data_IF_457663872582
#
_entry.id   IF_457663872582
#
_cell.length_a   1.000
_cell.length_b   1.000
_cell.length_c   1.000
_cell.angle_alpha   90.00
_cell.angle_beta   90.00
_cell.angle_gamma   90.00
#
_symmetry.space_group_name_H-M   'P 1'
#
loop_
_entity.id
_entity.type
_entity.pdbx_description
1 polymer ?
#
# COMPACT_ATOMS: atom_id res chain seq x y z
N UNK A 1 22.82 8.18 -9.98
CA UNK A 1 22.85 6.81 -8.98
C UNK A 1 21.39 7.05 -7.84
N UNK A 2 20.26 7.28 -8.72
CA UNK A 2 19.42 7.79 -8.18
C UNK A 2 17.92 7.13 -7.54
N UNK A 3 17.59 6.25 -7.23
CA UNK A 3 16.68 5.72 -6.76
C UNK A 3 16.90 4.99 -5.32
N UNK A 4 16.03 6.00 -4.34
CA UNK A 4 16.26 5.98 -2.93
C UNK A 4 14.73 5.57 -2.99
N UNK A 5 13.97 4.06 -3.35
CA UNK A 5 12.69 3.99 -2.97
C UNK A 5 12.70 3.26 -1.82
N UNK A 6 11.90 3.75 -0.80
CA UNK A 6 11.72 2.71 -0.08
C UNK A 6 10.63 1.85 0.16
N UNK A 7 10.46 0.29 -0.08
CA UNK A 7 8.80 -0.20 0.51
C UNK A 7 9.40 -1.02 1.11
N UNK A 8 8.48 -1.12 2.49
CA UNK A 8 8.57 -2.27 3.16
C UNK A 8 7.46 -2.63 3.39
N UNK A 9 7.59 -4.26 2.94
CA UNK A 9 6.26 -5.12 3.23
C UNK A 9 6.32 -6.06 5.07
N UNK A 10 5.43 -5.36 5.43
CA UNK A 10 5.43 -5.91 6.90
C UNK A 10 4.92 -7.39 6.99
N UNK A 11 4.97 -8.48 6.46
CA UNK A 11 3.98 -9.32 7.01
C UNK A 11 3.26 -9.58 8.75
N UNK A 12 2.18 -9.60 8.75
CA UNK A 12 1.08 -9.64 9.74
C UNK A 12 0.38 -10.79 9.94
N UNK A 13 1.04 -11.56 11.01
CA UNK A 13 0.59 -13.28 11.14
C UNK A 13 0.66 -13.87 9.95
N UNK A 14 0.88 -15.55 10.66
CA UNK A 14 0.07 -16.74 9.49
C UNK A 14 -0.73 -17.27 10.37
N UNK A 15 -2.17 -17.06 10.14
CA UNK A 15 -3.11 -17.82 10.47
C UNK A 15 -4.14 -19.00 9.20
N UNK A 16 -3.71 -19.36 9.45
CA UNK A 16 -4.36 -20.96 8.84
C UNK A 16 -4.69 -20.38 6.89
N UNK A 17 -5.31 -19.23 6.48
CA UNK A 17 -5.42 -19.18 5.11
C UNK A 17 -5.90 -17.72 4.19
N UNK A 18 -4.57 -17.11 5.24
CA UNK A 18 -4.67 -15.10 4.23
C UNK A 18 -3.11 -14.72 4.96
N UNK A 19 -2.17 -14.65 4.32
CA UNK A 19 -1.19 -14.13 4.33
C UNK A 19 -1.20 -12.52 3.85
N UNK A 20 -1.41 -11.56 4.92
CA UNK A 20 -2.05 -10.15 5.00
C UNK A 20 -0.61 -9.19 4.92
N UNK A 21 0.05 -8.35 4.32
CA UNK A 21 1.08 -7.69 4.48
C UNK A 21 0.52 -5.92 4.16
N UNK A 22 1.58 -5.57 5.14
CA UNK A 22 1.38 -3.51 4.80
C UNK A 22 2.27 -3.31 4.36
N UNK A 23 1.89 -2.43 3.05
CA UNK A 23 2.76 -1.68 2.11
C UNK A 23 3.21 -0.49 2.89
N UNK A 24 3.97 0.13 3.14
CA UNK A 24 4.92 1.27 3.84
C UNK A 24 5.91 2.20 3.15
N UNK A 25 5.69 3.17 3.60
CA UNK A 25 6.65 4.28 3.10
C UNK A 25 7.17 4.63 1.30
N UNK A 26 6.17 4.24 0.67
CA UNK A 26 6.17 4.61 -0.62
C UNK A 26 6.27 5.87 -0.81
N UNK A 27 7.40 5.90 -1.36
CA UNK A 27 7.45 7.80 -1.62
C UNK A 27 8.41 7.65 -2.94
N UNK A 28 8.50 9.08 -4.24
CA UNK A 28 9.44 9.05 -5.13
C UNK A 28 9.69 10.41 -4.84
N UNK A 29 11.01 10.90 -5.35
CA UNK A 29 11.50 12.19 -5.17
C UNK A 29 10.62 12.95 -6.13
N UNK A 30 10.44 14.43 -5.84
CA UNK A 30 9.59 15.35 -5.96
C UNK A 30 10.18 15.81 -7.48
N UNK A 31 10.74 15.49 -8.15
CA UNK A 31 11.55 15.94 -9.38
C UNK A 31 11.23 14.46 -10.37
N UNK A 32 10.69 13.17 -10.13
CA UNK A 32 10.23 12.59 -10.86
C UNK A 32 9.11 11.95 -11.18
N UNK A 33 8.27 13.24 -9.84
CA UNK A 33 6.74 12.73 -9.83
C UNK A 33 5.57 12.73 -11.64
N UNK A 34 5.26 12.42 -11.37
CA UNK A 34 4.08 12.02 -12.93
C UNK A 34 4.85 11.04 -14.12
N UNK A 35 5.72 10.88 -13.70
CA UNK A 35 6.77 9.72 -14.89
C UNK A 35 6.10 8.32 -14.51
N UNK A 36 5.40 8.36 -13.62
CA UNK A 36 4.66 6.61 -13.52
C UNK A 36 5.89 5.74 -12.49
N UNK A 37 6.60 6.42 -11.84
CA UNK A 37 7.17 5.73 -11.03
C UNK A 37 6.39 5.13 -10.01
N UNK A 38 5.82 6.10 -9.39
CA UNK A 38 4.74 5.67 -8.11
C UNK A 38 3.83 4.08 -8.27
N UNK A 39 3.54 4.13 -9.72
CA UNK A 39 2.91 2.91 -10.55
C UNK A 39 3.41 1.66 -10.84
N UNK A 40 4.66 1.74 -11.02
CA UNK A 40 6.32 0.73 -11.11
C UNK A 40 6.35 0.43 -9.83
N UNK A 41 6.08 1.49 -8.91
CA UNK A 41 7.03 0.32 -7.00
C UNK A 41 5.88 -0.11 -6.98
N UNK A 42 3.92 0.37 -6.57
CA UNK A 42 3.35 -0.36 -6.44
C UNK A 42 3.48 -1.57 -6.82
N UNK A 43 3.16 -1.98 -8.59
CA UNK A 43 3.78 -3.24 -9.17
C UNK A 43 4.60 -3.96 -8.81
N UNK A 44 5.56 -3.77 -9.10
CA UNK A 44 6.71 -4.58 -8.13
C UNK A 44 6.23 -4.79 -6.63
N UNK A 45 6.17 -4.09 -6.11
CA UNK A 45 6.09 -4.36 -4.96
C UNK A 45 4.59 -5.81 -4.43
N UNK A 46 3.42 -5.65 -5.33
CA UNK A 46 2.86 -6.48 -5.62
C UNK A 46 2.90 -8.54 -5.91
N UNK A 47 4.18 -7.73 -6.91
CA UNK A 47 4.85 -8.65 -7.58
C UNK A 47 5.79 -9.61 -6.39
N UNK A 48 6.51 -8.84 -6.14
CA UNK A 48 7.67 -9.68 -4.54
C UNK A 48 6.02 -10.20 -3.43
N UNK A 49 5.02 -9.34 -3.29
CA UNK A 49 4.08 -9.98 -1.82
C UNK A 49 3.88 -11.37 -2.63
N UNK A 50 3.07 -11.70 -4.24
CA UNK A 50 2.53 -12.65 -4.28
C UNK A 50 3.97 -13.81 -4.01
N UNK A 51 5.07 -13.95 -4.49
CA UNK A 51 6.28 -14.62 -4.43
C UNK A 51 6.21 -14.88 -3.01
N UNK A 52 5.94 -14.14 -2.23
CA UNK A 52 6.00 -14.53 -0.54
C UNK A 52 4.80 -15.03 -0.25
N UNK A 53 3.72 -15.33 -1.33
CA UNK A 53 2.78 -16.21 -0.73
C UNK A 53 1.78 -15.23 0.40
N UNK A 54 2.04 -14.18 -0.12
CA UNK A 54 0.97 -12.94 0.43
C UNK A 54 -0.10 -12.77 -0.68
N UNK A 55 -1.19 -13.12 0.21
CA UNK A 55 -2.54 -12.94 -0.66
C UNK A 55 -3.19 -11.32 -0.53
N UNK A 56 -2.87 -10.73 0.57
CA UNK A 56 -3.52 -9.33 0.46
C UNK A 56 -3.09 -8.22 0.40
N UNK A 57 -2.31 -7.52 0.14
CA UNK A 57 -2.02 -6.12 0.30
C UNK A 57 -3.05 -4.85 1.40
N UNK A 58 -2.45 -4.28 2.04
CA UNK A 58 -2.89 -3.06 2.82
C UNK A 58 -1.91 -1.84 3.24
N UNK A 59 -2.76 -0.77 2.87
CA UNK A 59 -1.86 0.88 3.25
C UNK A 59 -3.28 1.38 3.97
N UNK A 60 -2.22 2.71 5.14
CA UNK A 60 -2.77 3.89 5.45
C UNK A 60 -2.27 4.92 4.37
N UNK A 61 -3.43 5.37 4.28
CA UNK A 61 -3.35 6.89 3.26
C UNK A 61 -3.61 8.15 4.24
N UNK A 62 -3.30 9.36 4.37
CA UNK A 62 -3.78 10.46 5.01
C UNK A 62 -5.13 11.13 3.94
N UNK A 63 -5.91 11.29 4.40
CA UNK A 63 -6.74 11.68 3.94
C UNK A 63 -7.14 12.95 2.85
N UNK A 64 -6.19 14.00 3.14
CA UNK A 64 -5.74 14.83 2.34
C UNK A 64 -4.31 14.67 1.55
N UNK A 65 -4.07 13.39 1.61
CA UNK A 65 -2.85 13.09 0.51
C UNK A 65 -3.52 12.51 -0.83
N UNK A 66 -4.24 13.25 -1.61
CA UNK A 66 -4.84 13.00 -2.46
C UNK A 66 -4.17 12.48 -3.64
N UNK A 67 -2.85 12.63 -3.86
CA UNK A 67 -2.08 12.36 -4.87
C UNK A 67 -1.90 10.36 -4.49
N UNK A 68 -1.61 10.44 -3.69
CA UNK A 68 -1.22 8.83 -3.28
C UNK A 68 -2.74 8.11 -2.74
N UNK A 69 -3.64 8.73 -2.73
CA UNK A 69 -4.80 8.25 -2.73
C UNK A 69 -5.36 7.71 -3.82
N UNK A 70 -5.19 8.34 -5.20
CA UNK A 70 -5.32 8.30 -6.24
C UNK A 70 -4.23 7.12 -7.04
N UNK A 71 -3.37 7.23 -6.63
CA UNK A 71 -2.39 6.12 -7.18
C UNK A 71 -2.48 4.44 -6.75
N UNK A 72 -2.92 4.57 -5.30
CA UNK A 72 -3.38 3.12 -4.97
C UNK A 72 -4.89 2.77 -5.56
N UNK A 73 -5.91 3.49 -5.77
CA UNK A 73 -7.09 3.68 -6.33
C UNK A 73 -6.81 3.02 -7.63
N UNK A 74 -6.06 3.65 -8.24
CA UNK A 74 -6.00 3.59 -9.98
C UNK A 74 -4.91 2.12 -10.10
N UNK A 75 -4.18 1.92 -8.91
CA UNK A 75 -3.74 0.68 -8.69
C UNK A 75 -4.75 -0.46 -8.37
N UNK A 76 -5.92 -0.65 -8.18
CA UNK A 76 -6.55 -1.26 -8.29
C UNK A 76 -6.70 -2.05 -6.19
N UNK A 77 -6.41 -0.99 -5.67
CA UNK A 77 -7.15 -0.70 -3.93
C UNK A 77 -8.20 -0.83 -3.84
N UNK A 78 -9.18 -0.81 -2.95
CA UNK A 78 -10.12 -0.36 -2.48
C UNK A 78 -10.48 0.20 -1.61
N UNK A 79 -11.33 1.03 -0.73
CA UNK A 79 -11.42 1.58 0.09
C UNK A 79 -12.10 0.25 1.54
N UNK A 80 -10.88 0.48 2.77
CA UNK A 80 -11.84 -1.12 3.50
C UNK A 80 -11.92 -0.28 5.20
N UNK A 81 -11.64 1.09 5.55
CA UNK A 81 -11.69 1.38 6.67
C UNK A 81 -11.77 2.48 7.01
N UNK A 82 -11.88 3.08 7.92
CA UNK A 82 -11.55 4.79 7.96
C UNK A 82 -10.81 4.93 9.89
N UNK A 83 -9.80 5.56 10.14
CA UNK A 83 -9.39 5.35 11.30
C UNK A 83 -10.42 6.46 11.77
N UNK A 84 -10.65 6.23 12.98
CA UNK A 84 -11.58 7.19 13.91
C UNK A 84 -11.26 8.52 14.25
N UNK A 85 -12.01 9.59 14.02
CA UNK A 85 -11.83 10.96 13.97
C UNK A 85 -11.27 11.18 14.96
N UNK A 86 -11.44 10.30 16.59
CA UNK A 86 -11.30 10.98 17.90
C UNK A 86 -9.57 10.63 17.84
N UNK A 87 -9.18 9.31 17.22
CA UNK A 87 -7.39 8.56 17.40
C UNK A 87 -7.11 9.42 16.63
N UNK A 88 -7.44 10.21 15.65
CA UNK A 88 -6.21 10.74 14.48
C UNK A 88 -6.47 12.47 15.35
N UNK A 89 -7.24 13.19 16.32
CA UNK A 89 -7.28 14.18 16.60
C UNK A 89 -5.99 13.75 17.81
N UNK A 90 -6.30 13.01 18.64
CA UNK A 90 -5.59 12.52 19.48
C UNK A 90 -3.93 12.50 19.13
N UNK A 91 -3.57 12.42 18.14
CA UNK A 91 -2.30 11.99 17.02
C UNK A 91 -1.78 13.46 16.95
N UNK A 92 -2.75 14.31 16.69
CA UNK A 92 -2.17 15.38 15.97
C UNK A 92 -1.74 15.43 14.42
N UNK A 93 -2.72 14.47 13.80
CA UNK A 93 -2.81 13.99 12.36
C UNK A 93 -3.51 13.93 11.59
N UNK A 94 -3.45 14.12 10.16
CA UNK A 94 -5.11 13.85 9.43
C UNK A 94 -5.19 12.57 9.58
N UNK A 95 -6.64 12.29 9.62
CA UNK A 95 -7.51 10.76 9.65
C UNK A 95 -6.60 9.98 8.43
N UNK A 96 -6.10 8.86 8.30
CA UNK A 96 -5.94 8.11 7.73
C UNK A 96 -6.95 6.86 7.00
N UNK A 97 -7.36 7.04 6.09
CA UNK A 97 -7.82 5.78 5.16
C UNK A 97 -7.06 4.52 5.13
N UNK A 98 -7.83 3.50 5.39
CA UNK A 98 -7.19 1.86 4.80
C UNK A 98 -7.35 1.56 3.73
N UNK A 99 -6.83 1.34 2.67
CA UNK A 99 -7.00 0.98 1.52
C UNK A 99 -6.14 -1.13 1.68
N UNK A 100 -7.32 -1.63 0.72
CA UNK A 100 -7.02 -2.77 0.44
C UNK A 100 -6.59 -3.54 -0.91
N UNK A 101 -6.12 -4.11 -1.39
CA UNK A 101 -5.99 -5.67 -2.50
C UNK A 101 -6.09 -6.80 -2.14
N UNK A 102 -6.82 -7.72 -2.56
CA UNK A 102 -6.59 -8.79 -2.92
C UNK A 102 -5.77 -9.65 -4.12
N UNK A 103 -4.61 -10.35 -3.64
CA UNK A 103 -4.02 -10.56 -4.26
C UNK A 103 -3.88 -11.96 -5.16
N UNK A 104 -4.44 -12.36 -5.89
CA UNK A 104 -4.87 -13.51 -6.97
C UNK A 104 -3.41 -14.59 -6.67
N UNK A 105 -4.25 -15.83 -6.06
CA UNK A 105 -2.36 -17.07 -6.10
C UNK A 105 -2.86 -17.33 -7.14
N UNK A 106 -1.58 -16.99 -7.99
CA UNK A 106 -1.42 -17.80 -9.20
C UNK A 106 -1.59 -19.08 -9.53
N UNK A 107 -1.91 -19.99 -8.70
CA UNK A 107 -2.25 -21.31 -9.18
C UNK A 107 -2.50 -21.33 -10.25
N UNK A 108 -1.60 -21.08 -11.17
CA UNK A 108 -1.16 -21.40 -12.68
C UNK A 108 -0.38 -22.91 -12.78
N UNK A 109 -1.34 -24.05 -13.25
CA UNK A 109 -1.23 -25.48 -13.40
C UNK A 109 0.16 -26.15 -14.03
#
# INVERSE_FOLDING_TARGET
>A
MDRLYLVIIFRQGIEADFGRAYLSNVCVARELHRNGLGYDIVTKSKIVAKEWGITDLYVHVAVDNEPAKNLYMKSGFIHENDEPAWQARFLDRPRRILLWIGLPCTNEL
#
